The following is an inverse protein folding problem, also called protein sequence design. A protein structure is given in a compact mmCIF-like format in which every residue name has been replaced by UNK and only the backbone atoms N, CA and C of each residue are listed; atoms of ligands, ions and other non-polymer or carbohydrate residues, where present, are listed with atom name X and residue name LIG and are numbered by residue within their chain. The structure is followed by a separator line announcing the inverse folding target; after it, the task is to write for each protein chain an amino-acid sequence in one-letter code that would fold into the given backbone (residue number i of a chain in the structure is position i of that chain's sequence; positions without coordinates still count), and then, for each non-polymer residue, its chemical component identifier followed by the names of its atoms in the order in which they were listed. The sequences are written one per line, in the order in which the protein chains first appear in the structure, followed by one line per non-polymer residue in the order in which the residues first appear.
data_IF_990537847397
#
_entry.id   IF_990537847397
#
_cell.length_a   1.000
_cell.length_b   1.000
_cell.length_c   1.000
_cell.angle_alpha   90.00
_cell.angle_beta   90.00
_cell.angle_gamma   90.00
#
_symmetry.space_group_name_H-M   'P 1'
#
loop_
_entity.id
_entity.type
_entity.pdbx_description
1 polymer ?
#
# COMPACT_ATOMS: atom_id res chain seq x y z
N UNK A 1 11.28 -8.47 -8.93
CA UNK A 1 11.44 -7.38 -8.12
C UNK A 1 11.91 -8.10 -7.28
N UNK A 2 13.39 -8.18 -6.85
CA UNK A 2 14.65 -8.85 -6.13
C UNK A 2 14.56 -7.61 -5.16
N UNK A 3 14.46 -6.78 -4.49
CA UNK A 3 14.25 -5.91 -3.48
C UNK A 3 14.14 -6.22 -2.16
N UNK A 4 13.58 -7.65 -1.49
CA UNK A 4 13.56 -8.30 -0.66
C UNK A 4 12.64 -7.52 0.49
N UNK A 5 12.58 -8.25 1.74
CA UNK A 5 11.59 -7.76 2.65
C UNK A 5 12.36 -6.14 3.03
N UNK A 6 13.60 -6.12 3.35
CA UNK A 6 14.22 -4.69 3.84
C UNK A 6 13.37 -3.41 2.87
N UNK A 7 12.96 -3.22 1.48
CA UNK A 7 12.49 -2.34 0.87
C UNK A 7 11.40 -2.23 1.23
N UNK A 8 10.27 -3.30 1.33
CA UNK A 8 9.08 -3.84 1.69
C UNK A 8 8.74 -2.47 2.90
N UNK A 9 9.52 -3.11 4.05
CA UNK A 9 9.95 -2.25 5.23
C UNK A 9 10.06 -0.92 5.14
N UNK A 10 11.03 -0.67 4.48
CA UNK A 10 11.14 0.96 4.14
C UNK A 10 9.81 2.11 3.35
N UNK A 11 9.51 1.37 2.27
CA UNK A 11 7.85 1.93 2.10
C UNK A 11 7.09 1.93 2.87
N UNK A 12 6.73 0.59 3.65
CA UNK A 12 5.95 0.93 4.50
C UNK A 12 5.99 1.51 5.47
N UNK A 13 7.44 2.07 6.44
CA UNK A 13 7.42 2.86 7.12
C UNK A 13 7.61 4.36 6.63
N UNK A 14 7.86 4.74 5.34
CA UNK A 14 7.94 6.17 4.91
C UNK A 14 6.24 6.26 4.78
N UNK A 15 5.41 5.44 3.99
CA UNK A 15 3.92 5.69 3.93
C UNK A 15 3.01 5.72 4.80
N UNK A 16 3.65 5.06 6.22
CA UNK A 16 2.93 5.43 7.73
C UNK A 16 3.46 6.84 8.53
N UNK A 17 4.21 7.02 7.88
CA UNK A 17 4.62 8.60 8.39
C UNK A 17 3.84 9.65 7.28
N UNK A 18 3.81 9.34 6.03
CA UNK A 18 2.93 10.17 5.04
C UNK A 18 1.46 10.20 5.70
N UNK A 19 1.17 8.99 5.56
CA UNK A 19 -0.24 9.04 6.29
C UNK A 19 -0.61 9.44 7.75
N UNK A 20 0.13 9.37 8.60
CA UNK A 20 0.06 10.04 10.05
C UNK A 20 0.19 11.60 9.74
N UNK A 21 1.11 12.29 9.07
CA UNK A 21 1.08 13.50 8.80
C UNK A 21 -0.24 14.14 8.40
N UNK A 22 -0.34 13.66 7.22
CA UNK A 22 -1.99 13.91 6.42
C UNK A 22 -3.08 13.89 7.32
N UNK A 23 -2.97 12.67 8.48
CA UNK A 23 -4.67 12.50 9.56
C UNK A 23 -4.06 13.52 10.42
N UNK A 24 -2.49 13.77 10.62
CA UNK A 24 -2.83 15.09 11.41
C UNK A 24 -3.28 16.59 10.84
N UNK A 25 -2.97 16.75 9.84
CA UNK A 25 -3.04 17.96 9.06
C UNK A 25 -4.74 18.13 8.54
N UNK A 26 -5.30 17.13 8.69
CA UNK A 26 -7.15 16.53 8.98
C UNK A 26 -7.71 16.62 10.54
N UNK A 27 -6.90 16.88 10.91
CA UNK A 27 -7.60 17.16 12.42
C UNK A 27 -7.24 15.40 13.71
N UNK A 28 -6.67 14.34 12.83
CA UNK A 28 -6.92 13.08 13.42
C UNK A 28 -5.54 13.07 14.44
N UNK A 29 -5.43 11.96 15.29
CA UNK A 29 -4.53 11.53 16.50
C UNK A 29 -3.58 11.30 15.68
N UNK A 30 -2.36 11.12 15.62
CA UNK A 30 -1.57 10.47 15.16
C UNK A 30 -1.15 9.38 15.81
N UNK A 31 -1.57 8.97 17.11
CA UNK A 31 -1.20 7.60 18.09
C UNK A 31 -1.94 6.82 17.05
N UNK A 32 -3.09 6.93 16.14
CA UNK A 32 -3.90 6.64 15.74
C UNK A 32 -3.43 5.00 14.62
N UNK A 33 -2.30 5.99 13.76
CA UNK A 33 -2.15 5.41 12.55
C UNK A 33 -0.71 4.39 13.31
N UNK A 34 -0.61 4.20 14.40
CA UNK A 34 0.63 3.43 14.63
C UNK A 34 -0.30 1.77 15.44
N UNK A 35 -1.78 2.32 15.53
CA UNK A 35 -2.67 0.98 16.16
C UNK A 35 -2.94 -0.01 14.71
N UNK A 36 -3.82 -0.98 14.98
CA UNK A 36 -4.16 -2.00 14.25
C UNK A 36 -4.63 -1.32 13.33
N UNK A 37 -5.55 -0.46 12.77
CA UNK A 37 -6.35 0.06 11.68
C UNK A 37 -5.48 0.92 10.74
N UNK A 38 -4.46 1.41 11.19
CA UNK A 38 -3.00 1.84 10.74
C UNK A 38 -1.87 0.79 10.22
N UNK A 39 -0.63 0.88 10.83
CA UNK A 39 0.48 -0.24 11.09
C UNK A 39 -0.11 -1.55 11.09
N UNK A 40 -1.34 -2.02 11.28
CA UNK A 40 -2.02 -3.23 11.59
C UNK A 40 -2.16 -3.50 10.19
N UNK A 41 -3.62 -2.61 9.47
CA UNK A 41 -4.04 -3.11 8.13
C UNK A 41 -2.76 -2.78 7.24
N UNK A 42 -1.90 -2.00 6.97
CA UNK A 42 -0.83 -1.83 6.28
C UNK A 42 0.06 -2.67 6.24
N UNK A 43 0.11 -3.20 7.35
CA UNK A 43 1.37 -4.66 7.32
C UNK A 43 0.47 -6.26 6.88
N UNK A 44 -0.70 -6.08 7.17
CA UNK A 44 -1.44 -7.09 6.68
C UNK A 44 -1.58 -6.98 4.89
N UNK A 45 -1.64 -6.09 4.53
CA UNK A 45 -1.79 -5.81 3.12
C UNK A 45 -0.58 -5.56 1.84
N UNK A 46 0.19 -5.36 3.15
CA UNK A 46 1.33 -5.51 2.32
C UNK A 46 2.24 -6.86 1.82
N UNK A 47 2.05 -8.05 3.52
CA UNK A 47 2.49 -9.16 3.16
C UNK A 47 1.10 -9.89 2.64
N UNK A 48 0.21 -9.80 2.41
CA UNK A 48 -0.56 -10.50 1.47
C UNK A 48 -0.48 -10.68 -0.15
N UNK A 49 0.08 -11.79 -0.55
CA UNK A 49 -0.14 -11.77 -2.15
C UNK A 49 -1.38 -11.50 -2.62
N UNK A 50 -2.52 -11.58 -1.90
CA UNK A 50 -4.12 -11.43 -2.58
C UNK A 50 -4.33 -10.11 -2.53
N UNK A 51 -3.48 -8.96 -2.06
CA UNK A 51 -3.84 -7.54 -2.11
C UNK A 51 -3.83 -7.04 -3.53
N UNK A 52 -5.12 -6.81 -4.01
CA UNK A 52 -5.34 -6.20 -5.36
C UNK A 52 -4.44 -5.31 -5.71
N UNK A 53 -4.05 -4.09 -5.16
CA UNK A 53 -3.30 -2.80 -5.24
C UNK A 53 -1.77 -3.11 -5.10
N UNK A 54 -1.27 -4.47 -4.22
CA UNK A 54 0.24 -5.29 -4.52
C UNK A 54 -0.61 -5.91 -5.75
N UNK A 55 -1.07 -6.23 -6.22
CA UNK A 55 -0.93 -7.06 -7.90
C UNK A 55 -1.03 -6.19 -8.91
N UNK A 56 -1.64 -4.73 -9.01
CA UNK A 56 -1.19 -3.83 -9.79
C UNK A 56 -0.35 -3.29 -9.54
N UNK A 57 0.79 -2.71 -8.65
CA UNK A 57 1.84 -2.29 -8.19
C UNK A 57 3.49 -3.10 -8.94
N UNK A 58 2.68 -4.82 -8.16
CA UNK A 58 3.96 -5.41 -9.59
C UNK A 58 3.77 -5.69 -10.90
N UNK A 59 2.60 -5.47 -11.32
CA UNK A 59 2.13 -5.32 -12.93
C UNK A 59 3.10 -3.92 -13.61
N UNK A 60 2.35 -3.28 -12.46
CA UNK A 60 3.17 -1.57 -13.15
C UNK A 60 4.74 -2.09 -13.08
N UNK A 61 5.15 -2.14 -12.24
CA UNK A 61 6.62 -2.03 -12.04
C UNK A 61 7.49 -3.44 -13.34
N UNK A 62 6.67 -4.09 -13.43
CA UNK A 62 6.69 -5.13 -14.87
C UNK A 62 6.67 -4.13 -16.02
N UNK A 63 5.95 -3.35 -15.99
CA UNK A 63 5.94 -2.24 -17.45
C UNK A 63 4.31 -2.21 -18.34
N UNK A 64 3.83 -2.90 -17.53
CA UNK A 64 2.14 -3.03 -18.28
C UNK A 64 1.52 -1.68 -17.57
N UNK A 65 0.86 -1.24 -18.69
CA UNK A 65 0.11 0.48 -18.66
C UNK A 65 -1.43 -0.12 -17.36
N UNK A 66 -1.71 0.59 -16.94
CA UNK A 66 -3.29 0.73 -15.87
C UNK A 66 -4.31 0.67 -16.43
N UNK A 67 -4.25 0.67 -17.61
CA UNK A 67 -5.35 0.46 -18.53
C UNK A 67 -5.30 -1.06 -18.92
N UNK A 68 -4.27 -1.41 -19.22
CA UNK A 68 -4.23 -3.24 -19.43
C UNK A 68 -4.68 -3.92 -18.09
N UNK A 69 -4.22 -3.40 -16.96
CA UNK A 69 -4.36 -4.23 -15.75
C UNK A 69 -5.84 -4.24 -15.22
N UNK A 70 -6.45 -2.79 -15.47
CA UNK A 70 -7.78 -2.78 -15.32
C UNK A 70 -8.81 -3.62 -16.40
N UNK A 71 -8.80 -3.55 -17.28
CA UNK A 71 -9.09 -4.00 -18.32
C UNK A 71 -9.60 -5.33 -17.86
N UNK A 72 -8.13 -6.31 -17.31
CA UNK A 72 -7.60 -7.82 -17.47
C UNK A 72 -8.19 -8.30 -15.95
N UNK A 73 -8.69 -7.01 -15.04
CA UNK A 73 -9.44 -7.39 -13.60
C UNK A 73 -10.77 -7.50 -13.15
N UNK A 74 -11.20 -8.56 -12.76
CA UNK A 74 -13.01 -8.64 -12.57
C UNK A 74 -13.19 -7.92 -11.50
N UNK A 75 -12.00 -7.11 -10.44
CA UNK A 75 -12.62 -6.51 -9.53
C UNK A 75 -11.43 -5.30 -9.52
N UNK A 76 -12.06 -4.20 -9.22
CA UNK A 76 -11.46 -2.92 -9.26
C UNK A 76 -10.51 -2.46 -8.05
N UNK A 77 -9.24 -2.02 -8.40
CA UNK A 77 -8.45 -1.57 -7.39
C UNK A 77 -8.75 -0.66 -6.47
N UNK A 78 -8.38 -0.53 -5.32
CA UNK A 78 -9.21 0.40 -4.43
C UNK A 78 -8.40 1.45 -4.71
N UNK A 79 -8.80 2.82 -5.09
CA UNK A 79 -8.90 3.81 -5.53
C UNK A 79 -8.37 4.45 -6.71
#
# INVERSE_FOLDING_TARGET
MGFGDNSKATLITRGLAEMSRLGAALGANPNTFMGLAGLGDVVATCASAKSRNTAVGVRLGRGETIESITESMSMVAEG
#
